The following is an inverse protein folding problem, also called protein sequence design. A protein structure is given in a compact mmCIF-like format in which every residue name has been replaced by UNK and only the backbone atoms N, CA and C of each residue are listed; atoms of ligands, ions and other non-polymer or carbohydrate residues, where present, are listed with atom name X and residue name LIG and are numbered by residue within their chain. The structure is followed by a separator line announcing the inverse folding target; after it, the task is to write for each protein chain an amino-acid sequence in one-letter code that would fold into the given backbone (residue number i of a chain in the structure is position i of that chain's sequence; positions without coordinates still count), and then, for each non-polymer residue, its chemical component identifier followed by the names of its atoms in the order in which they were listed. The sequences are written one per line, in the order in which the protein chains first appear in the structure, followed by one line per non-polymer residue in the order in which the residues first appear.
data_IF_227612632776
#
_entry.id   IF_227612632776
#
_cell.length_a   1.000
_cell.length_b   1.000
_cell.length_c   1.000
_cell.angle_alpha   90.00
_cell.angle_beta   90.00
_cell.angle_gamma   90.00
#
_symmetry.space_group_name_H-M   'P 1'
#
loop_
_entity.id
_entity.type
_entity.pdbx_description
1 polymer ?
#
# COMPACT_ATOMS: atom_id res chain seq x y z
N UNK A 1 -18.59 -59.04 50.31
CA UNK A 1 -18.71 -57.38 50.10
C UNK A 1 -17.18 -57.02 48.96
N UNK A 2 -17.51 -57.15 47.89
CA UNK A 2 -16.42 -56.38 47.16
C UNK A 2 -15.78 -55.09 47.43
N UNK A 3 -14.36 -55.09 47.65
CA UNK A 3 -13.50 -54.94 46.38
C UNK A 3 -13.25 -52.92 46.25
N UNK A 4 -12.47 -52.57 47.53
CA UNK A 4 -12.15 -50.99 46.93
C UNK A 4 -11.25 -51.00 45.50
N UNK A 5 -11.50 -50.51 44.42
CA UNK A 5 -10.29 -50.36 43.36
C UNK A 5 -10.38 -48.81 43.83
N UNK A 6 -9.50 -48.24 43.28
CA UNK A 6 -9.28 -47.00 42.65
C UNK A 6 -9.08 -46.29 41.68
N UNK A 7 -9.84 -45.39 41.08
CA UNK A 7 -9.90 -45.18 39.70
C UNK A 7 -9.30 -43.86 39.89
N UNK A 8 -8.20 -43.30 38.48
CA UNK A 8 -7.64 -42.46 38.71
C UNK A 8 -8.42 -41.46 37.80
N UNK A 9 -8.74 -40.10 38.11
CA UNK A 9 -9.20 -39.43 37.14
C UNK A 9 -8.48 -38.44 36.38
N UNK A 10 -8.48 -39.38 34.84
CA UNK A 10 -7.89 -38.46 34.15
C UNK A 10 -8.35 -37.71 33.66
N UNK A 11 -7.58 -36.51 33.41
CA UNK A 11 -7.95 -35.26 33.47
C UNK A 11 -8.09 -34.88 31.48
N UNK A 12 -8.95 -35.17 30.88
CA UNK A 12 -9.25 -35.08 29.57
C UNK A 12 -8.73 -33.09 29.51
N UNK A 13 -7.26 -33.05 28.65
CA UNK A 13 -7.16 -31.76 28.05
C UNK A 13 -7.80 -31.97 26.96
N UNK A 14 -8.78 -30.80 26.83
CA UNK A 14 -9.54 -30.36 25.55
C UNK A 14 -8.56 -29.85 24.93
N UNK A 15 -7.79 -29.86 23.73
CA UNK A 15 -7.31 -28.97 22.68
C UNK A 15 -7.94 -27.59 22.87
N UNK A 16 -7.62 -26.56 22.99
CA UNK A 16 -7.87 -25.14 22.34
C UNK A 16 -8.00 -25.10 21.01
N UNK A 17 -8.95 -25.57 20.67
CA UNK A 17 -8.88 -25.15 18.68
C UNK A 17 -8.98 -23.97 18.51
N UNK A 18 -7.75 -23.86 18.47
CA UNK A 18 -6.81 -22.29 17.50
C UNK A 18 -7.67 -22.41 16.42
N UNK A 19 -8.12 -21.12 16.10
CA UNK A 19 -8.29 -20.50 15.08
C UNK A 19 -8.10 -21.11 13.46
N UNK A 20 -8.51 -22.20 13.24
CA UNK A 20 -8.52 -23.40 12.12
C UNK A 20 -8.14 -21.96 10.71
N UNK A 21 -6.99 -21.24 10.87
CA UNK A 21 -6.87 -20.91 8.88
C UNK A 21 -7.75 -22.12 8.38
N UNK A 22 -8.52 -21.25 7.20
CA UNK A 22 -9.26 -22.34 6.07
C UNK A 22 -8.39 -22.99 5.31
N UNK A 23 -8.77 -23.86 4.69
CA UNK A 23 -8.02 -24.62 3.91
C UNK A 23 -7.02 -23.90 2.88
N UNK A 24 -8.20 -23.01 2.33
CA UNK A 24 -7.74 -21.37 1.27
C UNK A 24 -5.98 -20.78 2.19
N UNK A 25 -6.56 -20.79 3.58
CA UNK A 25 -5.28 -19.83 4.04
C UNK A 25 -4.01 -20.55 4.48
N UNK A 26 -4.41 -21.88 4.49
CA UNK A 26 -3.55 -22.74 4.80
C UNK A 26 -2.25 -22.61 3.54
N UNK A 27 -3.24 -22.85 2.30
CA UNK A 27 -2.96 -22.77 1.17
C UNK A 27 -1.73 -21.76 0.78
N UNK A 28 -2.32 -20.60 0.77
CA UNK A 28 -1.60 -19.76 0.82
C UNK A 28 -0.12 -19.39 1.68
N UNK A 29 -0.23 -19.89 2.92
CA UNK A 29 0.81 -20.00 4.07
C UNK A 29 1.94 -21.04 4.00
N UNK A 30 1.51 -21.76 2.80
CA UNK A 30 2.51 -22.87 2.38
C UNK A 30 3.73 -22.33 1.64
N UNK A 31 3.64 -21.22 0.84
CA UNK A 31 4.35 -20.48 0.04
C UNK A 31 5.63 -20.27 0.80
N UNK A 32 6.73 -20.76 0.53
CA UNK A 32 7.61 -20.08 1.42
C UNK A 32 8.46 -18.53 1.67
N UNK A 33 8.82 -18.39 2.46
CA UNK A 33 8.99 -16.68 2.93
C UNK A 33 10.21 -16.28 1.65
N UNK A 34 10.16 -15.47 0.88
CA UNK A 34 11.04 -15.21 -0.04
C UNK A 34 10.80 -15.95 -1.55
N UNK A 35 9.85 -17.13 -1.10
CA UNK A 35 10.06 -17.75 -2.93
C UNK A 35 9.32 -17.05 -4.08
N UNK A 36 9.53 -17.22 -4.94
CA UNK A 36 9.09 -16.97 -6.07
C UNK A 36 7.43 -18.05 -6.62
N UNK A 37 6.08 -17.04 -6.36
CA UNK A 37 5.57 -18.09 -6.90
C UNK A 37 5.43 -18.59 -7.96
N UNK A 38 5.49 -19.86 -8.78
CA UNK A 38 5.09 -19.98 -9.90
C UNK A 38 3.85 -19.34 -10.59
N UNK A 39 4.04 -19.17 -11.91
CA UNK A 39 2.50 -18.69 -12.60
C UNK A 39 1.10 -19.98 -12.26
N UNK A 40 1.66 -21.23 -13.13
CA UNK A 40 1.02 -22.04 -12.59
C UNK A 40 0.65 -22.14 -11.05
N UNK A 41 0.84 -22.15 -10.01
CA UNK A 41 0.95 -22.02 -8.97
C UNK A 41 -0.06 -20.81 -8.31
N UNK A 42 -0.14 -19.30 -8.80
CA UNK A 42 -1.02 -18.45 -8.50
C UNK A 42 -2.39 -19.01 -9.64
N UNK A 43 -2.54 -19.22 -10.56
CA UNK A 43 -3.37 -19.55 -11.41
C UNK A 43 -4.15 -20.93 -11.05
N UNK A 44 -3.47 -21.43 -9.68
CA UNK A 44 -4.92 -22.36 -8.93
C UNK A 44 -4.54 -21.87 -7.84
N UNK A 45 -4.67 -21.47 -7.15
CA UNK A 45 -4.75 -20.68 -5.95
C UNK A 45 -5.96 -20.10 -5.66
N UNK A 46 -6.68 -19.95 -4.97
CA UNK A 46 -8.24 -20.07 -4.49
C UNK A 46 -8.49 -18.52 -4.27
N UNK A 47 -7.58 -18.17 -3.73
CA UNK A 47 -7.54 -16.78 -3.12
C UNK A 47 -5.92 -16.11 -3.06
N UNK A 48 -5.32 -15.36 -3.85
CA UNK A 48 -4.09 -14.62 -3.27
C UNK A 48 -3.65 -14.45 -2.35
N UNK A 49 -2.46 -14.21 -1.54
CA UNK A 49 -2.68 -14.33 -0.07
C UNK A 49 -2.20 -12.72 0.33
N UNK A 50 -2.89 -12.36 1.39
CA UNK A 50 -2.32 -10.87 1.66
C UNK A 50 -1.25 -10.58 1.65
N UNK A 51 -1.30 -8.72 1.35
CA UNK A 51 0.36 -8.43 1.37
C UNK A 51 0.24 -7.03 1.28
N UNK A 52 1.56 -6.46 2.34
CA UNK A 52 1.39 -4.95 2.45
C UNK A 52 1.95 -4.46 1.36
N UNK A 53 1.23 -3.47 0.67
CA UNK A 53 1.47 -2.65 -0.62
C UNK A 53 2.15 -1.70 -0.15
N UNK A 54 1.97 -0.50 1.06
CA UNK A 54 2.58 0.41 1.51
C UNK A 54 2.34 0.76 2.87
N UNK A 55 3.62 1.04 3.22
CA UNK A 55 3.49 1.13 4.88
C UNK A 55 4.05 2.42 5.27
N UNK A 56 3.41 3.31 5.89
CA UNK A 56 3.41 4.36 7.07
C UNK A 56 4.65 4.55 7.88
N UNK A 57 4.34 3.40 8.63
CA UNK A 57 5.48 3.13 9.81
C UNK A 57 5.05 1.64 9.97
N UNK A 58 5.92 0.84 11.26
CA UNK A 58 5.89 -0.10 11.90
C UNK A 58 4.70 -0.66 12.35
N UNK A 59 3.52 0.06 12.28
CA UNK A 59 2.44 -0.34 12.65
C UNK A 59 1.13 0.27 11.84
N UNK A 60 1.29 1.08 11.03
CA UNK A 60 0.50 1.80 9.83
C UNK A 60 0.52 1.16 8.75
N UNK A 61 -0.36 0.78 7.76
CA UNK A 61 0.07 -0.27 6.25
C UNK A 61 -1.30 -0.30 5.92
N UNK A 62 -1.22 0.06 4.33
CA UNK A 62 -2.02 -0.70 2.99
C UNK A 62 -2.22 -2.15 2.86
N UNK A 63 -2.85 -3.05 3.15
CA UNK A 63 -3.08 -4.45 2.60
C UNK A 63 -3.54 -4.51 1.35
N UNK A 64 -3.08 -4.98 0.53
CA UNK A 64 -3.97 -5.60 -0.62
C UNK A 64 -4.52 -7.30 -0.10
N UNK A 65 -5.85 -7.43 0.14
CA UNK A 65 -6.61 -8.73 0.71
C UNK A 65 -7.50 -8.84 -0.05
N UNK A 66 -7.31 -9.72 -1.14
CA UNK A 66 -8.46 -9.94 -2.34
C UNK A 66 -9.28 -10.92 -1.95
N UNK A 67 -10.44 -11.01 -2.21
CA UNK A 67 -11.53 -12.04 -1.89
C UNK A 67 -11.33 -13.22 -2.63
N UNK A 68 -12.30 -14.33 -2.15
CA UNK A 68 -12.25 -15.29 -3.53
C UNK A 68 -12.87 -15.26 -4.50
N UNK A 69 -11.91 -15.71 -5.58
CA UNK A 69 -12.14 -15.30 -7.31
C UNK A 69 -11.37 -14.49 -7.32
N UNK A 70 -10.44 -13.75 -7.26
CA UNK A 70 -9.38 -13.49 -7.58
C UNK A 70 -8.37 -14.26 -7.86
N UNK A 71 -7.66 -13.88 -9.20
CA UNK A 71 -6.15 -14.55 -9.66
C UNK A 71 -5.02 -13.57 -9.51
N UNK A 72 -5.49 -12.59 -9.68
CA UNK A 72 -4.32 -11.50 -10.20
C UNK A 72 -3.81 -11.04 -8.91
N UNK A 73 -1.86 -10.68 -8.70
CA UNK A 73 -1.49 -10.19 -7.45
C UNK A 73 -1.80 -8.64 -7.07
N UNK A 74 -2.21 -8.56 -6.09
CA UNK A 74 -2.43 -6.81 -6.08
C UNK A 74 -3.65 -6.35 -6.68
N UNK A 75 -4.06 -7.40 -7.02
CA UNK A 75 -5.80 -6.98 -7.65
C UNK A 75 -7.03 -7.15 -6.48
N UNK A 76 -7.95 -6.15 -6.59
CA UNK A 76 -8.99 -6.14 -5.60
C UNK A 76 -8.64 -5.11 -4.27
N UNK A 77 -9.28 -5.64 -3.01
CA UNK A 77 -9.49 -4.64 -2.39
C UNK A 77 -8.54 -4.24 -1.12
N UNK A 78 -8.71 -2.82 -0.94
CA UNK A 78 -7.03 -2.86 0.00
C UNK A 78 -7.99 -1.95 1.02
N UNK A 79 -6.87 -2.57 2.45
CA UNK A 79 -7.77 -2.39 3.42
C UNK A 79 -5.92 -1.58 3.84
N UNK A 80 -6.59 -0.58 4.45
CA UNK A 80 -6.07 0.32 5.79
C UNK A 80 -5.99 -0.18 6.88
N UNK A 81 -4.48 -0.44 7.85
CA UNK A 81 -4.32 -1.16 8.91
C UNK A 81 -3.32 -0.39 9.78
N UNK A 82 -4.29 -0.01 11.33
CA UNK A 82 -3.38 0.32 11.87
C UNK A 82 -3.62 -0.93 13.20
N UNK A 83 -2.59 -1.34 13.63
CA UNK A 83 -2.27 -2.35 14.85
C UNK A 83 -2.76 -1.79 16.29
N UNK A 84 -2.28 -0.68 16.26
CA UNK A 84 -2.13 0.05 17.85
C UNK A 84 -3.71 0.43 17.89
N UNK A 85 -4.16 0.45 16.78
CA UNK A 85 -5.86 1.31 16.84
C UNK A 85 -6.83 0.33 16.59
N UNK A 86 -6.23 -0.80 15.93
CA UNK A 86 -6.92 -2.08 16.24
C UNK A 86 -7.75 -1.56 15.00
N UNK A 87 -7.08 -0.45 13.85
CA UNK A 87 -8.20 -0.17 12.38
C UNK A 87 -8.09 -1.10 11.83
N UNK A 88 -9.10 -1.27 10.87
CA UNK A 88 -8.83 -2.19 9.45
C UNK A 88 -10.32 -1.84 8.65
N UNK A 89 -9.58 -1.18 7.68
CA UNK A 89 -10.82 -0.33 6.95
C UNK A 89 -10.68 -0.34 5.68
N UNK A 90 -11.54 -0.58 4.93
CA UNK A 90 -11.43 -0.95 3.22
C UNK A 90 -11.30 0.47 2.65
N UNK A 91 -10.02 0.79 2.33
CA UNK A 91 -9.39 2.17 2.08
C UNK A 91 -9.65 2.21 0.17
N UNK A 92 -10.19 1.40 -0.58
CA UNK A 92 -10.41 1.05 -1.76
C UNK A 92 -10.16 -0.28 -2.28
N UNK A 93 -10.02 -0.14 -3.46
CA UNK A 93 -9.75 -1.62 -4.30
C UNK A 93 -9.11 -1.12 -6.05
N UNK A 94 -7.80 -2.17 -6.32
CA UNK A 94 -7.32 -2.13 -7.58
C UNK A 94 -7.95 -2.86 -8.81
N UNK A 95 -8.56 -2.39 -9.34
CA UNK A 95 -9.39 -3.13 -10.91
C UNK A 95 -8.05 -4.02 -11.16
N UNK A 96 -6.80 -4.25 -11.31
CA UNK A 96 -6.57 -5.74 -12.38
C UNK A 96 -5.38 -5.36 -11.73
N UNK A 97 -4.31 -4.49 -11.14
CA UNK A 97 -2.76 -4.28 -10.82
C UNK A 97 -2.74 -2.72 -9.41
N UNK A 98 -1.61 -2.94 -9.24
CA UNK A 98 -1.76 -1.50 -8.31
C UNK A 98 -1.23 -0.13 -8.94
N UNK A 99 -1.39 0.65 -8.55
CA UNK A 99 -0.88 2.50 -9.06
C UNK A 99 0.59 1.95 -9.33
N UNK A 100 1.15 2.32 -10.84
CA UNK A 100 2.75 2.40 -11.54
C UNK A 100 3.02 4.09 -10.68
N UNK A 101 2.64 4.93 -11.13
CA UNK A 101 2.60 6.10 -10.63
C UNK A 101 3.35 6.15 -8.89
N UNK A 102 4.47 7.87 -8.90
CA UNK A 102 4.65 7.77 -7.70
C UNK A 102 3.44 8.05 -6.79
N UNK A 103 3.46 7.26 -5.32
CA UNK A 103 2.93 7.77 -4.26
C UNK A 103 4.15 8.16 -3.47
N UNK A 104 3.32 9.59 -2.88
CA UNK A 104 4.34 9.57 -1.77
C UNK A 104 3.89 10.37 -0.33
N UNK A 105 4.14 10.11 0.75
CA UNK A 105 3.31 10.63 1.92
C UNK A 105 4.07 11.70 2.83
N UNK A 106 4.54 13.15 2.68
CA UNK A 106 5.44 14.06 3.54
C UNK A 106 4.68 14.62 4.95
N UNK A 107 5.01 14.55 5.93
CA UNK A 107 4.64 14.94 7.14
C UNK A 107 2.79 15.32 7.26
N UNK A 108 2.35 14.43 6.49
CA UNK A 108 0.79 14.89 6.32
C UNK A 108 0.37 14.57 8.02
N UNK A 109 -0.92 15.05 8.10
CA UNK A 109 -1.36 14.46 9.45
C UNK A 109 -2.58 14.18 9.74
N UNK A 110 -2.91 13.79 8.34
CA UNK A 110 -3.96 12.89 7.49
C UNK A 110 -3.42 11.24 6.95
N UNK A 111 -4.32 10.45 7.20
CA UNK A 111 -4.09 9.38 6.63
C UNK A 111 -4.02 9.21 5.18
N UNK A 112 -3.48 9.34 4.38
CA UNK A 112 -3.31 9.01 2.51
C UNK A 112 -3.63 7.70 1.96
N UNK A 113 -4.82 7.13 1.50
CA UNK A 113 -4.45 5.94 0.59
C UNK A 113 -4.41 6.03 -0.77
N UNK A 114 -4.37 5.13 -1.81
CA UNK A 114 -4.07 4.85 -3.25
C UNK A 114 -5.07 4.01 -3.59
N UNK A 115 -5.47 3.98 -4.61
CA UNK A 115 -5.74 3.16 -5.44
C UNK A 115 -5.37 3.59 -7.03
N UNK A 116 -5.71 2.48 -8.21
CA UNK A 116 -5.29 2.68 -9.78
C UNK A 116 -6.24 3.41 -10.34
N UNK A 117 -7.27 3.94 -9.72
CA UNK A 117 -8.27 4.97 -9.62
C UNK A 117 -8.45 5.94 -8.67
N UNK A 118 -7.97 6.07 -7.84
CA UNK A 118 -8.51 7.19 -6.71
C UNK A 118 -7.80 7.43 -5.57
N UNK A 119 -7.27 8.83 -5.29
CA UNK A 119 -6.74 9.14 -3.97
C UNK A 119 -7.76 9.09 -2.71
N UNK A 120 -7.03 9.20 -1.71
CA UNK A 120 -8.39 8.98 -0.57
C UNK A 120 -7.69 9.50 0.69
N UNK A 121 -8.16 10.50 1.23
CA UNK A 121 -7.97 11.07 2.88
C UNK A 121 -8.70 10.22 4.08
N UNK A 122 -8.08 10.25 5.06
CA UNK A 122 -9.12 9.93 6.19
C UNK A 122 -8.51 11.45 7.67
N UNK A 123 -9.66 11.99 7.61
CA UNK A 123 -9.35 12.84 8.90
C UNK A 123 -9.51 12.19 10.28
N UNK A 124 -10.03 11.00 10.42
CA UNK A 124 -10.64 10.27 11.31
C UNK A 124 -9.46 8.69 11.57
N UNK A 125 -8.18 9.16 11.52
CA UNK A 125 -7.04 8.12 11.77
C UNK A 125 -7.09 7.38 10.88
N UNK A 126 -7.92 6.79 9.65
CA UNK A 126 -7.96 6.01 8.63
C UNK A 126 -9.30 5.20 8.88
N UNK A 127 -10.02 5.75 9.62
CA UNK A 127 -11.77 4.99 10.04
C UNK A 127 -13.09 5.27 8.68
N UNK A 128 -12.68 6.40 8.73
CA UNK A 128 -13.56 6.73 7.41
C UNK A 128 -12.64 7.38 6.31
N UNK A 129 -13.11 7.35 5.08
CA UNK A 129 -12.33 8.39 3.66
C UNK A 129 -12.77 9.49 2.74
N UNK A 130 -12.45 10.54 2.67
CA UNK A 130 -13.05 11.21 1.02
C UNK A 130 -11.97 10.81 0.43
N UNK A 131 -12.75 10.97 -1.10
CA UNK A 131 -12.26 10.36 -1.85
C UNK A 131 -11.99 11.20 -3.27
N UNK A 132 -10.56 11.29 -3.77
CA UNK A 132 -10.56 12.09 -4.62
C UNK A 132 -10.93 10.86 -6.12
N UNK A 133 -12.20 10.78 -6.94
CA UNK A 133 -11.82 10.45 -8.06
C UNK A 133 -11.51 10.27 -8.76
N UNK A 134 -11.25 9.38 -9.97
CA UNK A 134 -10.49 9.45 -11.39
C UNK A 134 -9.37 9.96 -11.58
N UNK A 135 -8.20 9.80 -10.80
CA UNK A 135 -6.99 9.61 -10.83
C UNK A 135 -6.12 8.11 -11.42
N UNK A 136 -6.18 8.54 -12.18
CA UNK A 136 -5.50 7.26 -13.22
C UNK A 136 -4.35 6.95 -12.16
N UNK A 137 -3.87 5.18 -12.34
CA UNK A 137 -2.87 4.97 -11.88
C UNK A 137 -1.63 5.09 -12.47
N UNK A 138 -1.24 5.85 -13.23
CA UNK A 138 -0.74 6.35 -13.51
C UNK A 138 0.71 7.77 -13.41
N UNK A 139 -0.95 8.15 -12.36
CA UNK A 139 -0.33 9.76 -11.84
C UNK A 139 0.48 9.41 -10.90
N UNK A 140 1.26 10.53 -10.96
CA UNK A 140 2.11 10.97 -9.83
C UNK A 140 1.42 11.32 -8.60
N UNK A 141 1.35 11.14 -7.30
CA UNK A 141 0.92 11.58 -6.39
C UNK A 141 1.66 11.78 -5.65
N UNK A 142 2.09 13.32 -4.99
CA UNK A 142 3.12 13.68 -3.78
C UNK A 142 2.04 14.56 -2.93
N UNK A 143 1.90 13.82 -1.49
CA UNK A 143 1.51 14.51 -0.24
C UNK A 143 2.00 15.00 0.60
N UNK A 144 2.31 16.59 1.22
CA UNK A 144 2.96 17.30 1.85
C UNK A 144 2.25 17.82 2.33
N UNK A 145 2.18 17.65 3.96
CA UNK A 145 1.56 18.64 4.98
C UNK A 145 -0.47 18.38 4.49
N UNK A 146 -1.15 19.74 3.98
CA UNK A 146 -2.20 19.88 3.69
C UNK A 146 -2.46 19.70 2.39
N UNK A 147 -1.14 19.56 1.58
CA UNK A 147 -1.43 19.85 0.01
C UNK A 147 -0.71 18.22 -0.83
N UNK A 148 -1.70 18.06 -1.60
CA UNK A 148 -1.77 17.13 -2.85
C UNK A 148 -1.57 17.54 -3.83
N UNK A 149 0.09 17.11 -4.23
CA UNK A 149 0.14 17.60 -5.91
C UNK A 149 -0.14 16.53 -6.67
N UNK A 150 -0.39 16.07 -8.33
CA UNK A 150 -0.68 15.02 -8.89
C UNK A 150 -0.07 15.70 -10.00
N UNK A 151 0.40 14.78 -10.84
CA UNK A 151 1.57 15.26 -12.10
C UNK A 151 1.38 13.53 -12.42
N UNK A 152 2.65 13.76 -13.82
CA UNK A 152 3.06 12.63 -14.41
C UNK A 152 4.61 12.67 -14.62
N UNK A 153 5.10 11.44 -14.64
CA UNK A 153 6.58 11.58 -15.10
C UNK A 153 7.65 12.33 -14.60
N UNK A 154 7.18 11.96 -12.96
CA UNK A 154 7.74 12.84 -11.88
C UNK A 154 7.86 14.32 -12.27
N UNK A 155 6.48 14.70 -12.27
CA UNK A 155 6.35 16.05 -12.88
C UNK A 155 6.85 16.62 -13.90
N UNK A 156 7.14 16.05 -14.38
CA UNK A 156 8.28 16.42 -16.06
C UNK A 156 7.40 16.59 -17.10
N UNK A 157 6.12 15.87 -16.75
CA UNK A 157 5.09 15.58 -18.24
C UNK A 157 3.78 16.63 -17.99
N UNK A 158 3.16 16.80 -18.84
CA UNK A 158 2.00 16.85 -18.48
C UNK A 158 1.57 18.16 -17.61
N UNK A 159 0.27 18.71 -16.74
CA UNK A 159 -0.27 19.11 -15.91
C UNK A 159 -0.35 18.87 -14.70
N UNK A 160 -0.06 20.12 -13.47
CA UNK A 160 0.10 19.59 -12.06
C UNK A 160 -0.94 20.25 -11.86
N UNK A 161 -1.74 19.40 -10.97
CA UNK A 161 -2.79 19.53 -10.16
C UNK A 161 -2.46 20.00 -8.63
N UNK A 162 -2.73 20.79 -7.81
CA UNK A 162 -2.61 21.38 -6.55
C UNK A 162 -4.21 21.17 -5.77
N UNK A 163 -4.22 20.06 -5.30
CA UNK A 163 -5.31 20.04 -4.00
C UNK A 163 -4.56 20.70 -2.80
N UNK A 164 -6.16 20.61 -1.90
CA UNK A 164 -5.78 21.44 -0.60
C UNK A 164 -6.78 20.18 0.11
N UNK A 165 -6.14 20.07 1.15
CA UNK A 165 -7.69 18.95 2.53
C UNK A 165 -7.50 20.38 3.48
N UNK A 166 -8.97 20.38 3.40
CA UNK A 166 -9.47 21.61 4.55
C UNK A 166 -10.15 20.54 5.28
N UNK A 167 -9.32 20.74 6.96
CA UNK A 167 -9.89 20.18 8.21
C UNK A 167 -11.28 20.37 8.44
N UNK A 168 -11.17 21.58 8.87
CA UNK A 168 -12.44 22.26 9.12
C UNK A 168 -13.75 21.59 8.39
N UNK A 169 -13.53 21.70 7.53
CA UNK A 169 -14.79 21.18 6.59
C UNK A 169 -15.16 19.90 6.03
N UNK A 170 -13.80 18.89 6.29
CA UNK A 170 -13.38 17.26 6.14
C UNK A 170 -13.36 17.32 4.52
N UNK A 171 -12.79 18.06 3.50
CA UNK A 171 -12.80 18.14 2.08
C UNK A 171 -11.84 17.77 1.81
N UNK A 172 -11.59 18.15 0.33
CA UNK A 172 -10.16 18.12 -0.16
C UNK A 172 -10.91 18.67 -1.60
N UNK A 173 -10.17 19.59 -2.03
CA UNK A 173 -10.40 21.28 -2.74
C UNK A 173 -9.15 20.98 -3.72
N UNK A 174 -9.63 21.04 -5.32
CA UNK A 174 -8.89 21.04 -6.21
C UNK A 174 -8.47 23.05 -5.99
N UNK A 175 -7.39 23.26 -5.68
CA UNK A 175 -6.98 24.64 -5.71
C UNK A 175 -6.76 25.72 -7.54
N UNK A 176 -5.73 24.35 -7.97
CA UNK A 176 -5.38 24.64 -8.96
C UNK A 176 -4.56 23.61 -10.22
N UNK A 177 -4.34 24.14 -11.48
CA UNK A 177 -4.19 23.06 -12.36
C UNK A 177 -3.18 23.81 -13.02
N UNK A 178 -1.94 23.65 -13.36
CA UNK A 178 -0.79 24.23 -13.87
C UNK A 178 -0.72 23.29 -15.09
N UNK A 179 -0.65 24.32 -16.09
CA UNK A 179 -0.70 23.71 -17.27
C UNK A 179 0.80 23.43 -17.73
N UNK A 180 1.61 22.66 -18.35
CA UNK A 180 3.13 22.60 -18.79
C UNK A 180 3.49 23.62 -20.26
N UNK A 181 3.70 24.49 -19.57
CA UNK A 181 4.74 25.57 -20.70
C UNK A 181 4.66 24.88 -22.37
N UNK A 182 4.16 25.66 -23.13
CA UNK A 182 4.92 24.66 -24.50
C UNK A 182 6.26 25.71 -25.04
N UNK A 183 7.44 25.12 -24.39
CA UNK A 183 8.40 25.24 -24.86
C UNK A 183 9.36 25.05 -25.63
N UNK A 184 9.15 23.92 -26.96
CA UNK A 184 9.51 23.31 -27.89
C UNK A 184 9.11 24.50 -29.13
N UNK A 185 10.54 25.13 -29.43
CA UNK A 185 10.48 25.99 -30.38
C UNK A 185 9.63 25.54 -32.10
N UNK A 186 9.74 24.06 -32.31
CA UNK A 186 9.20 23.34 -33.16
C UNK A 186 7.94 23.42 -32.90
N UNK A 187 7.05 23.22 -31.89
CA UNK A 187 5.76 22.74 -32.03
C UNK A 187 5.01 24.74 -31.59
N UNK A 188 5.81 25.57 -31.23
CA UNK A 188 5.56 27.23 -31.10
C UNK A 188 5.31 27.84 -32.36
N UNK A 189 6.39 27.49 -33.90
CA UNK A 189 6.22 27.77 -34.73
C UNK A 189 5.25 27.06 -35.85
N UNK A 190 5.24 25.45 -35.45
CA UNK A 190 3.94 24.70 -36.24
C UNK A 190 3.02 25.57 -36.07
N UNK A 191 2.24 26.07 -34.60
CA UNK A 191 1.05 26.38 -33.95
C UNK A 191 0.88 27.97 -35.01
N UNK A 192 2.21 28.60 -34.33
CA UNK A 192 2.02 30.07 -35.46
C UNK A 192 1.93 29.67 -37.08
N UNK A 193 2.46 28.90 -37.72
CA UNK A 193 2.35 28.75 -38.72
C UNK A 193 1.02 28.24 -39.36
N UNK A 194 0.19 27.49 -38.40
CA UNK A 194 -0.96 26.97 -38.45
C UNK A 194 -2.35 28.41 -37.89
N UNK A 195 -1.80 29.03 -37.44
CA UNK A 195 -2.67 30.53 -37.04
C UNK A 195 -3.46 30.25 -36.01
N UNK A 196 -2.63 29.49 -34.99
CA UNK A 196 -3.46 28.91 -33.26
C UNK A 196 -2.51 30.02 -32.64
N UNK A 197 -3.38 30.10 -31.42
CA UNK A 197 -2.81 31.27 -30.76
C UNK A 197 -1.79 30.06 -29.66
N UNK A 198 -0.53 30.40 -29.51
CA UNK A 198 0.28 29.67 -28.50
C UNK A 198 -0.04 30.24 -27.26
N UNK A 199 -0.61 29.18 -26.37
CA UNK A 199 -1.28 29.54 -24.56
C UNK A 199 -0.31 30.11 -24.10
N UNK A 200 -0.02 31.32 -23.41
CA UNK A 200 1.14 31.86 -22.36
C UNK A 200 1.17 30.74 -21.48
N UNK A 201 2.43 31.00 -21.29
CA UNK A 201 2.82 29.93 -19.53
C UNK A 201 2.42 30.03 -18.69
N UNK A 202 1.64 28.79 -17.99
CA UNK A 202 1.09 29.09 -16.59
C UNK A 202 2.15 29.66 -15.60
N UNK A 203 1.83 30.28 -14.90
CA UNK A 203 2.58 31.34 -14.28
C UNK A 203 3.23 30.38 -12.77
N UNK A 204 2.06 29.48 -12.54
CA UNK A 204 2.39 28.26 -11.12
C UNK A 204 2.80 27.29 -11.43
N UNK A 205 3.41 27.03 -12.98
CA UNK A 205 3.69 25.60 -13.01
C UNK A 205 5.23 25.75 -12.62
N UNK A 206 5.81 26.46 -12.72
CA UNK A 206 7.46 26.14 -12.11
C UNK A 206 7.53 26.29 -11.03
N UNK A 207 6.51 26.76 -10.16
CA UNK A 207 6.58 26.76 -8.83
C UNK A 207 6.10 25.45 -8.52
N UNK A 208 4.95 25.23 -8.80
CA UNK A 208 3.67 23.80 -7.99
C UNK A 208 5.16 22.58 -8.49
N UNK A 209 5.66 22.75 -9.74
CA UNK A 209 6.83 21.84 -9.98
C UNK A 209 7.95 22.18 -9.02
N UNK A 210 8.54 22.53 -9.07
CA UNK A 210 9.48 22.64 -7.96
C UNK A 210 8.97 22.07 -6.47
N UNK A 211 7.72 22.52 -6.70
CA UNK A 211 7.49 22.31 -5.11
C UNK A 211 7.11 20.56 -5.11
N UNK A 212 6.58 19.69 -5.87
CA UNK A 212 6.23 18.68 -5.94
C UNK A 212 7.40 17.66 -6.16
N UNK A 213 8.43 18.09 -6.99
CA UNK A 213 9.92 17.42 -7.09
C UNK A 213 10.75 17.46 -5.92
N UNK A 214 10.71 18.66 -5.23
CA UNK A 214 11.38 18.28 -3.83
C UNK A 214 11.67 17.19 -3.07
N UNK A 215 10.36 16.51 -2.80
CA UNK A 215 9.85 15.58 -2.57
C UNK A 215 9.96 14.41 -3.26
N UNK A 216 9.94 14.05 -4.27
CA UNK A 216 10.14 12.64 -5.21
C UNK A 216 11.03 11.97 -4.47
N UNK A 217 11.98 12.76 -4.49
CA UNK A 217 13.82 11.63 -4.32
C UNK A 217 14.02 11.93 -2.41
N UNK A 218 13.19 12.60 -1.85
CA UNK A 218 13.33 12.22 -0.40
C UNK A 218 12.89 10.83 -0.71
N UNK A 219 14.39 10.35 0.37
CA UNK A 219 14.18 8.35 1.06
C UNK A 219 12.73 8.57 1.91
N UNK A 220 11.89 8.05 2.15
CA UNK A 220 11.05 7.57 3.26
C UNK A 220 11.99 7.59 4.39
N UNK A 221 11.62 7.74 5.59
CA UNK A 221 12.37 6.94 6.54
C UNK A 221 12.77 5.45 7.08
N UNK A 222 11.94 4.58 6.06
CA UNK A 222 12.25 3.38 5.86
C UNK A 222 12.46 2.59 4.66
N UNK A 223 13.56 1.82 4.58
CA UNK A 223 14.79 1.81 3.58
C UNK A 223 14.20 0.93 2.57
N UNK A 224 13.19 0.82 2.19
CA UNK A 224 12.53 0.43 0.99
C UNK A 224 11.16 0.95 0.24
N UNK A 225 11.08 2.07 0.59
CA UNK A 225 10.35 3.09 -0.10
C UNK A 225 10.70 3.42 -1.80
N UNK A 226 11.51 2.50 -2.44
CA UNK A 226 11.16 1.88 -3.72
C UNK A 226 10.58 0.49 -3.68
N UNK A 227 10.19 0.05 -3.11
CA UNK A 227 9.50 -1.28 -3.72
C UNK A 227 7.84 -0.92 -3.46
N UNK A 228 7.74 -0.12 -3.74
CA UNK A 228 6.23 0.65 -3.67
C UNK A 228 4.89 -0.26 -4.92
N UNK A 229 3.95 -0.67 -4.44
CA UNK A 229 3.14 -0.95 -5.21
C UNK A 229 3.61 -2.13 -6.34
N UNK A 230 4.98 -2.48 -5.93
CA UNK A 230 5.48 -3.56 -7.33
C UNK A 230 4.82 -4.89 -6.86
N UNK A 231 3.96 -5.01 -8.66
CA UNK A 231 3.21 -6.09 -8.47
C UNK A 231 4.08 -7.28 -9.42
N UNK A 232 5.44 -7.29 -8.67
CA UNK A 232 6.38 -7.88 -9.27
C UNK A 232 5.96 -9.71 -9.35
N UNK A 233 5.40 -10.25 -9.88
CA UNK A 233 5.17 -11.55 -10.51
C UNK A 233 6.37 -12.54 -9.27
N UNK A 234 7.36 -11.94 -9.66
CA UNK A 234 8.88 -12.48 -8.97
C UNK A 234 9.26 -11.79 -7.87
N UNK A 235 8.16 -10.53 -7.10
CA UNK A 235 8.70 -10.58 -6.05
C UNK A 235 8.26 -11.62 -4.86
N UNK A 236 9.20 -11.81 -3.60
CA UNK A 236 9.20 -12.70 -2.28
C UNK A 236 8.48 -12.01 -1.37
N UNK A 237 7.48 -12.94 -1.40
CA UNK A 237 6.51 -12.95 -0.69
C UNK A 237 6.59 -12.00 0.86
N UNK A 238 6.01 -11.17 1.41
CA UNK A 238 6.08 -10.11 2.74
C UNK A 238 4.84 -11.26 3.09
N UNK A 239 5.13 -11.54 4.33
CA UNK A 239 3.96 -11.25 5.60
C UNK A 239 3.44 -10.14 5.75
N UNK A 240 2.12 -10.41 6.69
CA UNK A 240 1.67 -9.34 7.01
C UNK A 240 2.80 -9.08 8.33
N UNK A 241 2.61 -7.62 8.68
CA UNK A 241 3.68 -7.21 9.92
C UNK A 241 3.65 -8.09 11.02
N UNK A 242 2.23 -8.38 11.44
CA UNK A 242 2.09 -9.37 12.47
C UNK A 242 2.49 -10.83 12.51
N UNK A 243 2.82 -11.75 11.08
CA UNK A 243 3.58 -12.71 10.90
C UNK A 243 4.94 -12.45 10.73
N UNK A 244 5.20 -11.19 10.30
CA UNK A 244 6.68 -10.70 10.35
C UNK A 244 7.66 -10.79 11.78
N UNK A 245 6.77 -10.41 12.66
CA UNK A 245 7.02 -10.39 14.08
C UNK A 245 6.78 -11.56 14.81
N UNK A 246 6.28 -12.35 14.53
CA UNK A 246 5.47 -13.85 15.02
C UNK A 246 6.80 -14.57 14.53
N UNK A 247 7.52 -14.15 13.24
CA UNK A 247 9.04 -15.01 12.61
C UNK A 247 9.81 -14.64 13.36
N UNK A 248 10.10 -13.79 13.35
CA UNK A 248 11.34 -13.02 13.92
C UNK A 248 11.09 -13.39 15.61
N UNK A 249 10.13 -13.35 16.18
CA UNK A 249 10.33 -13.57 17.82
C UNK A 249 10.37 -15.23 17.91
N UNK A 250 9.98 -16.29 16.46
CA UNK A 250 10.43 -17.48 16.57
C UNK A 250 11.91 -18.00 16.10
N UNK A 251 12.58 -17.07 15.42
CA UNK A 251 13.92 -16.93 14.91
C UNK A 251 14.78 -16.64 16.32
N UNK A 252 14.49 -15.80 16.84
CA UNK A 252 15.04 -15.40 18.24
C UNK A 252 15.19 -16.62 19.30
N UNK A 253 13.48 -17.16 19.15
CA UNK A 253 13.29 -18.36 20.19
C UNK A 253 14.80 -19.85 19.66
N UNK A 254 14.72 -19.92 18.62
CA UNK A 254 15.24 -20.66 17.72
C UNK A 254 17.15 -20.56 18.15
N UNK A 255 17.35 -19.06 18.16
CA UNK A 255 18.84 -18.37 18.27
C UNK A 255 19.15 -19.25 19.69
N UNK A 256 18.07 -19.06 20.85
CA UNK A 256 18.02 -18.85 21.71
C UNK A 256 18.79 -20.68 22.52
N UNK A 257 17.85 -21.33 21.84
CA UNK A 257 17.88 -22.94 21.87
C UNK A 257 18.82 -23.76 21.53
N UNK A 258 19.92 -22.91 20.32
CA UNK A 258 21.05 -23.80 20.50
C UNK A 258 22.51 -23.10 20.90
N UNK A 259 22.16 -22.03 21.95
CA UNK A 259 23.30 -21.57 23.02
C UNK A 259 22.91 -22.81 23.99
N UNK A 260 22.21 -23.41 24.42
CA UNK A 260 21.54 -24.81 25.54
C UNK A 260 22.30 -26.19 24.63
N UNK A 261 23.12 -26.40 24.48
CA UNK A 261 24.31 -27.71 24.55
C UNK A 261 24.42 -28.10 25.86
N UNK A 262 24.23 -29.58 26.48
CA UNK A 262 24.36 -30.14 27.38
C UNK A 262 25.37 -31.02 26.86
N UNK A 263 26.65 -30.42 27.24
CA UNK A 263 27.86 -31.52 27.43
C UNK A 263 27.72 -32.62 27.21
N UNK A 264 27.75 -34.13 26.98
CA UNK A 264 27.94 -35.55 27.71
C UNK A 264 28.72 -35.46 29.23
#
# INVERSE_FOLDING_TARGET
MRGVLLTAAAAALLPLTGCGLSPADRAAASVGFGDTISEKTLNNIARPPKQVVYRFDDHRYIENDPGPGYNLPCQAELFYVDEKLGIRTQAGGNSKRNPEGLFKVVNSSYVVTRSDVSVRVSFDQGRTFKIIPDVPGSTDVVVVDDKIYMGSDGFTSGPIELHVIKPDEQKIELQYTAQKPIDDPYQIHRMEAAGWPVPKPDPRYAELKKAAREYVNVRSTHQDSTQYFTCRTDLHWRPSINRERQLQKQQQQSSSTVNASPNP
#
